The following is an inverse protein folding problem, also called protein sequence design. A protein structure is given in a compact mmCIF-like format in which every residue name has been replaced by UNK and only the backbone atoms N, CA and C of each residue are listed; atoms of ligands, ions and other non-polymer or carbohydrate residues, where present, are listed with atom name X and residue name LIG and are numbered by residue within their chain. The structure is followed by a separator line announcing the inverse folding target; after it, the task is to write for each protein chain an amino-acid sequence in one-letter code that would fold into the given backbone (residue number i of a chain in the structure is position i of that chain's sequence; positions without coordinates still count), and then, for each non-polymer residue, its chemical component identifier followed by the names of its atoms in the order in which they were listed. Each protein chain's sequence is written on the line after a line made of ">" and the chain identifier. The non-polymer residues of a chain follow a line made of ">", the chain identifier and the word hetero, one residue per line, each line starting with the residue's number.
data_IF_696442876279
#
_entry.id   IF_696442876279
#
_cell.length_a   1.000
_cell.length_b   1.000
_cell.length_c   1.000
_cell.angle_alpha   90.00
_cell.angle_beta   90.00
_cell.angle_gamma   90.00
#
_symmetry.space_group_name_H-M   'P 1'
#
loop_
_entity.id
_entity.type
_entity.pdbx_description
1 polymer ?
#
# COMPACT_ATOMS: atom_id res chain seq x y z
N UNK A 1 -7.41 16.76 -9.37
CA UNK A 1 -8.55 15.85 -10.62
C UNK A 1 -8.06 14.69 -10.66
N UNK A 2 -8.89 13.61 -10.57
CA UNK A 2 -8.82 12.32 -11.45
C UNK A 2 -7.87 12.07 -12.50
N UNK A 3 -7.16 10.82 -12.55
CA UNK A 3 -6.91 10.57 -14.15
C UNK A 3 -8.55 9.94 -14.62
N UNK A 4 -9.06 10.39 -16.27
CA UNK A 4 -9.58 9.71 -16.44
C UNK A 4 -9.82 9.00 -17.63
N UNK A 5 -8.58 8.64 -17.73
CA UNK A 5 -8.52 7.24 -19.01
C UNK A 5 -9.37 6.10 -18.23
N UNK A 6 -8.98 5.93 -17.22
CA UNK A 6 -9.08 4.85 -15.67
C UNK A 6 -10.45 4.39 -15.50
N UNK A 7 -11.23 5.62 -15.84
CA UNK A 7 -12.45 5.96 -14.55
C UNK A 7 -13.48 4.91 -15.18
N UNK A 8 -13.41 3.94 -16.37
CA UNK A 8 -14.22 3.10 -17.08
C UNK A 8 -14.03 1.74 -16.16
N UNK A 9 -12.76 1.69 -15.41
CA UNK A 9 -12.05 0.32 -14.26
C UNK A 9 -12.59 0.70 -12.95
N UNK A 10 -13.49 1.50 -12.67
CA UNK A 10 -13.83 1.89 -11.27
C UNK A 10 -15.07 1.55 -10.77
N UNK A 11 -15.01 -0.22 -10.13
CA UNK A 11 -15.92 -0.87 -10.12
C UNK A 11 -16.69 -0.94 -9.10
N UNK A 12 -16.12 0.03 -7.89
CA UNK A 12 -16.74 0.65 -6.38
C UNK A 12 -17.80 1.70 -7.07
N UNK A 13 -18.05 2.37 -7.99
CA UNK A 13 -18.82 3.47 -8.39
C UNK A 13 -20.17 2.55 -9.31
N UNK A 14 -20.19 1.13 -9.41
CA UNK A 14 -21.17 0.55 -9.49
C UNK A 14 -21.65 -0.85 -8.87
N UNK A 15 -22.63 -1.52 -9.28
CA UNK A 15 -23.33 -2.48 -8.43
C UNK A 15 -22.94 -2.93 -7.22
N UNK A 16 -22.55 -3.87 -6.67
CA UNK A 16 -22.50 -3.83 -5.08
C UNK A 16 -21.88 -2.78 -4.41
N UNK A 17 -20.48 -2.61 -4.95
CA UNK A 17 -19.74 -1.66 -3.74
C UNK A 17 -20.61 -0.11 -4.11
N UNK A 18 -21.69 0.46 -4.75
CA UNK A 18 -21.78 1.40 -5.05
C UNK A 18 -23.04 1.59 -3.94
N UNK A 19 -24.05 0.32 -4.03
CA UNK A 19 -25.00 0.41 -3.17
C UNK A 19 -24.93 0.16 -1.59
N UNK A 20 -23.17 -0.83 -1.21
CA UNK A 20 -23.35 -0.86 0.18
C UNK A 20 -22.71 0.52 0.77
N UNK A 21 -21.30 0.55 0.18
CA UNK A 21 -21.37 2.20 0.65
C UNK A 21 -22.14 3.54 0.62
N UNK A 22 -23.09 3.47 -0.38
CA UNK A 22 -23.93 4.72 -0.50
C UNK A 22 -23.01 5.86 -0.61
N UNK A 23 -22.82 7.10 0.53
CA UNK A 23 -22.42 8.08 0.24
C UNK A 23 -20.97 8.61 0.84
N UNK A 24 -20.59 7.14 1.36
CA UNK A 24 -19.34 6.81 2.00
C UNK A 24 -17.97 6.50 0.98
N UNK A 25 -16.96 6.88 0.77
CA UNK A 25 -16.04 6.64 -0.34
C UNK A 25 -15.00 5.41 -0.18
N UNK A 26 -15.11 4.61 -1.56
CA UNK A 26 -14.15 3.51 -1.44
C UNK A 26 -12.82 4.00 -1.32
N UNK A 27 -11.73 3.34 0.41
CA UNK A 27 -10.82 4.20 0.50
C UNK A 27 -9.82 3.11 0.32
N UNK A 28 -8.06 3.46 0.22
CA UNK A 28 -7.44 2.13 -0.27
C UNK A 28 -6.62 2.16 0.52
N UNK A 29 -6.04 0.30 0.81
CA UNK A 29 -4.76 0.22 1.51
C UNK A 29 -3.53 0.45 2.03
N UNK A 30 -2.88 1.02 0.46
CA UNK A 30 -1.95 1.66 0.85
C UNK A 30 -1.35 2.00 1.70
N UNK A 31 -1.97 3.08 2.65
CA UNK A 31 -1.37 4.16 2.99
C UNK A 31 -2.95 4.29 4.20
N UNK A 32 -2.34 4.39 5.42
CA UNK A 32 -3.42 4.66 6.73
C UNK A 32 -3.06 5.03 8.47
N UNK A 33 -3.83 5.36 8.43
CA UNK A 33 -3.34 5.93 10.21
C UNK A 33 -4.30 4.96 11.18
N UNK A 34 -3.94 4.18 12.22
CA UNK A 34 -4.83 3.84 13.18
C UNK A 34 -4.46 4.23 14.29
N UNK A 35 -5.39 4.83 15.21
CA UNK A 35 -5.72 5.65 16.56
C UNK A 35 -5.89 3.82 17.25
N UNK A 36 -4.48 3.79 17.67
CA UNK A 36 -4.83 1.97 18.50
C UNK A 36 -5.60 2.07 19.71
N UNK A 37 -5.39 3.06 20.19
CA UNK A 37 -5.90 3.53 21.90
C UNK A 37 -7.57 3.59 21.47
N UNK A 38 -8.20 4.20 20.70
CA UNK A 38 -9.32 4.01 20.06
C UNK A 38 -10.01 3.08 19.75
N UNK A 39 -9.06 2.15 19.12
CA UNK A 39 -9.17 0.90 17.93
C UNK A 39 -9.92 0.06 18.98
N UNK A 40 -8.74 -0.10 20.23
CA UNK A 40 -8.92 -1.62 21.41
C UNK A 40 -10.28 -1.01 22.61
N UNK A 41 -10.15 0.03 22.68
CA UNK A 41 -10.84 0.51 23.63
C UNK A 41 -12.28 -0.08 22.91
N UNK A 42 -12.52 0.76 21.56
CA UNK A 42 -14.02 0.21 20.89
C UNK A 42 -14.56 -1.26 20.52
N UNK A 43 -13.41 -2.15 20.56
CA UNK A 43 -13.33 -3.65 20.39
C UNK A 43 -13.39 -3.75 18.43
N UNK A 44 -13.23 -2.83 18.14
CA UNK A 44 -12.85 -2.36 16.62
C UNK A 44 -12.19 -4.07 15.77
N UNK A 45 -11.37 -4.31 16.24
CA UNK A 45 -11.06 -5.54 16.33
C UNK A 45 -11.55 -6.90 16.12
N UNK A 46 -12.54 -6.99 16.65
CA UNK A 46 -13.35 -7.62 17.08
C UNK A 46 -14.56 -8.11 15.98
N UNK A 47 -14.84 -6.98 15.57
CA UNK A 47 -15.95 -6.25 14.74
C UNK A 47 -15.18 -7.03 13.42
N UNK A 48 -13.80 -6.56 13.02
CA UNK A 48 -13.50 -7.10 11.80
C UNK A 48 -13.56 -8.68 11.71
N UNK A 49 -12.91 -8.91 12.58
CA UNK A 49 -12.96 -10.74 12.82
C UNK A 49 -14.43 -11.47 12.81
N UNK A 50 -15.40 -10.61 13.24
CA UNK A 50 -16.66 -11.63 12.73
C UNK A 50 -16.97 -11.09 11.30
N UNK A 51 -16.54 -9.78 10.77
CA UNK A 51 -17.12 -10.06 9.70
C UNK A 51 -15.95 -10.81 7.99
N UNK A 52 -15.11 -11.12 8.60
CA UNK A 52 -13.95 -11.85 8.18
C UNK A 52 -14.76 -13.38 8.23
N UNK A 53 -15.18 -13.67 9.63
CA UNK A 53 -15.25 -15.19 9.45
C UNK A 53 -16.39 -15.50 8.47
N UNK A 54 -17.36 -14.32 8.48
CA UNK A 54 -18.93 -14.85 7.89
C UNK A 54 -18.23 -14.50 6.73
N UNK A 55 -17.27 -13.51 5.92
CA UNK A 55 -17.31 -13.72 4.76
C UNK A 55 -16.44 -14.42 3.91
N UNK A 56 -15.70 -14.74 4.84
CA UNK A 56 -14.62 -15.65 4.28
C UNK A 56 -15.14 -17.11 3.90
N UNK A 57 -16.28 -17.55 4.50
CA UNK A 57 -17.24 -18.63 3.90
C UNK A 57 -17.68 -18.61 2.58
N UNK A 58 -16.96 -17.94 1.55
CA UNK A 58 -17.77 -17.81 0.13
C UNK A 58 -16.00 -17.29 -0.47
N UNK A 59 -15.55 -17.88 -1.02
CA UNK A 59 -14.29 -17.86 -1.88
C UNK A 59 -14.29 -16.43 -2.68
N UNK A 60 -15.24 -15.68 -3.45
CA UNK A 60 -15.85 -14.84 -4.21
C UNK A 60 -15.96 -13.03 -3.40
N UNK A 61 -15.97 -13.90 -2.02
CA UNK A 61 -16.55 -12.60 -1.53
C UNK A 61 -15.34 -11.01 -1.03
N UNK A 62 -13.55 -11.87 -0.32
CA UNK A 62 -13.10 -10.68 -0.23
C UNK A 62 -12.10 -11.16 -1.20
N UNK A 63 -11.84 -10.34 -2.34
CA UNK A 63 -11.02 -9.97 -3.68
C UNK A 63 -9.51 -10.09 -3.09
N UNK A 64 -9.73 -8.79 -2.21
CA UNK A 64 -8.58 -7.85 -2.10
C UNK A 64 -8.74 -7.76 -0.37
N UNK A 65 -8.50 -8.64 0.65
CA UNK A 65 -8.92 -8.50 1.98
C UNK A 65 -8.66 -7.48 2.74
N UNK A 66 -7.38 -7.25 2.40
CA UNK A 66 -6.94 -5.67 2.89
C UNK A 66 -7.38 -4.65 2.94
N UNK A 67 -8.41 -4.34 1.63
CA UNK A 67 -9.01 -3.49 0.93
C UNK A 67 -10.79 -3.72 1.52
N UNK A 68 -11.39 -4.57 0.67
CA UNK A 68 -12.81 -4.66 0.79
C UNK A 68 -12.79 -5.19 2.30
N UNK A 69 -12.20 -5.88 3.46
CA UNK A 69 -13.09 -5.93 4.83
C UNK A 69 -13.27 -4.88 5.09
N UNK A 70 -12.24 -3.68 5.39
CA UNK A 70 -11.96 -2.15 5.81
C UNK A 70 -13.23 -1.47 5.15
N UNK A 71 -13.61 -1.69 3.86
CA UNK A 71 -14.98 -1.17 3.17
C UNK A 71 -15.74 -1.45 3.28
N UNK A 72 -16.11 -2.83 3.40
CA UNK A 72 -17.55 -3.18 3.52
C UNK A 72 -18.02 -3.09 4.95
N UNK A 73 -16.69 -2.98 6.00
CA UNK A 73 -17.61 -2.96 7.45
C UNK A 73 -17.69 -1.15 8.00
N UNK A 74 -17.50 -0.06 7.21
CA UNK A 74 -17.17 1.44 7.20
C UNK A 74 -18.62 1.11 8.38
N UNK A 75 -19.69 1.42 8.21
CA UNK A 75 -20.79 1.33 8.50
C UNK A 75 -20.89 1.25 10.57
N UNK A 76 -19.91 0.00 10.65
CA UNK A 76 -19.95 -0.20 12.04
C UNK A 76 -18.64 0.17 12.66
N UNK A 77 -17.14 -0.28 11.95
CA UNK A 77 -15.82 0.69 11.90
C UNK A 77 -15.69 1.88 11.39
N UNK A 78 -15.90 3.03 11.79
CA UNK A 78 -15.94 4.28 11.07
C UNK A 78 -14.67 4.53 10.05
N UNK A 79 -13.82 4.79 9.37
CA UNK A 79 -13.60 5.22 8.15
C UNK A 79 -13.12 6.94 8.53
N UNK A 80 -12.03 7.70 8.73
CA UNK A 80 -12.30 8.91 8.78
C UNK A 80 -11.51 9.44 7.22
N UNK A 81 -11.68 9.87 6.37
CA UNK A 81 -10.87 10.12 5.15
C UNK A 81 -9.45 10.73 5.65
N UNK A 82 -8.36 10.34 4.74
CA UNK A 82 -7.11 11.70 4.71
C UNK A 82 -7.33 12.66 3.75
N UNK A 83 -6.71 13.95 3.66
CA UNK A 83 -6.71 14.46 2.08
C UNK A 83 -5.98 13.48 1.26
N UNK A 84 -6.41 13.89 0.16
CA UNK A 84 -6.12 13.64 -1.67
C UNK A 84 -4.44 13.51 -1.61
N UNK A 85 -3.73 14.28 -0.85
CA UNK A 85 -2.38 14.66 -1.16
C UNK A 85 -1.56 13.39 -0.39
N UNK A 86 -1.91 13.32 0.29
CA UNK A 86 -1.56 11.85 1.16
C UNK A 86 -1.40 10.87 0.37
N UNK A 87 -1.53 10.45 -0.76
CA UNK A 87 -1.93 9.36 -1.60
C UNK A 87 -1.66 9.43 -2.91
N UNK A 88 -0.78 9.55 -3.99
CA UNK A 88 -0.50 9.28 -5.46
C UNK A 88 -0.91 7.89 -5.78
N UNK A 89 -1.02 8.06 -7.32
CA UNK A 89 -0.68 6.75 -8.03
C UNK A 89 -1.33 7.23 -9.39
N UNK A 90 -0.87 6.93 -10.39
CA UNK A 90 -0.37 7.35 -11.65
C UNK A 90 -1.94 6.74 -12.35
N UNK A 91 -2.24 5.35 -11.93
CA UNK A 91 -3.67 5.02 -12.28
C UNK A 91 -4.96 5.81 -12.27
N UNK A 92 -5.10 6.08 -11.13
CA UNK A 92 -6.02 6.93 -10.91
C UNK A 92 -6.05 8.48 -10.25
N UNK A 93 -4.52 8.76 -10.14
CA UNK A 93 -4.77 10.36 -10.11
C UNK A 93 -4.08 10.61 -11.65
N UNK A 94 -4.82 11.99 -11.85
CA UNK A 94 -4.11 13.25 -12.63
C UNK A 94 -2.99 13.56 -12.57
N UNK A 95 -2.42 13.79 -13.28
CA UNK A 95 -0.68 14.15 -13.47
C UNK A 95 -0.48 15.69 -12.36
N UNK A 96 -1.37 16.78 -12.65
CA UNK A 96 -1.71 18.10 -12.01
C UNK A 96 -1.50 18.36 -11.00
N UNK A 97 -2.28 16.72 -10.11
CA UNK A 97 -1.68 16.65 -8.60
C UNK A 97 -0.61 15.79 -8.17
N UNK A 98 0.47 15.31 -9.31
CA UNK A 98 1.81 14.58 -8.48
C UNK A 98 2.76 15.56 -7.91
N UNK A 99 2.71 16.92 -7.95
CA UNK A 99 3.60 17.97 -7.85
C UNK A 99 3.17 18.38 -5.82
N UNK A 100 1.10 17.82 -5.39
CA UNK A 100 1.64 17.99 -4.43
C UNK A 100 1.75 16.89 -3.45
N UNK A 101 1.63 15.88 -4.37
CA UNK A 101 1.73 14.50 -3.22
C UNK A 101 3.01 14.18 -2.03
N UNK A 102 2.52 13.78 -1.25
CA UNK A 102 3.38 13.08 0.03
C UNK A 102 3.65 12.10 0.06
N UNK A 103 2.52 11.66 -0.70
CA UNK A 103 3.44 9.80 -0.89
C UNK A 103 2.65 8.90 -2.10
N UNK A 104 3.69 8.28 -2.71
CA UNK A 104 3.27 7.57 -4.50
C UNK A 104 3.49 6.01 -4.37
N UNK A 105 1.62 5.67 -4.10
CA UNK A 105 1.98 4.02 -4.82
C UNK A 105 2.03 3.62 -5.90
N UNK A 106 2.76 3.02 -6.09
CA UNK A 106 3.43 2.32 -7.76
C UNK A 106 1.87 1.11 -7.95
N UNK A 107 0.84 1.68 -7.59
CA UNK A 107 0.00 0.90 -8.50
C UNK A 107 -0.52 -0.04 -9.66
N UNK A 108 -1.03 -0.84 -9.60
CA UNK A 108 -1.30 -1.62 -10.56
C UNK A 108 -1.81 -0.79 -11.74
N UNK A 109 -1.92 -0.98 -13.23
CA UNK A 109 -2.76 -0.12 -13.89
C UNK A 109 -3.36 -0.85 -14.76
N UNK A 110 -4.62 -1.07 -15.10
CA UNK A 110 -5.65 -2.43 -15.86
C UNK A 110 -5.19 -1.89 -17.38
N UNK A 111 -4.57 -0.62 -18.00
CA UNK A 111 -4.00 -0.48 -19.31
C UNK A 111 -3.02 -1.43 -19.96
N UNK A 112 -2.01 -1.56 -19.08
CA UNK A 112 -0.41 -1.48 -19.32
C UNK A 112 -0.10 -2.89 -18.06
N UNK A 113 1.14 -3.22 -18.82
CA UNK A 113 1.56 -4.40 -17.42
C UNK A 113 2.86 -4.24 -17.40
N UNK A 114 3.43 -2.90 -17.76
CA UNK A 114 4.82 -2.44 -16.97
C UNK A 114 5.15 -3.07 -15.57
N UNK A 115 6.55 -3.58 -15.62
CA UNK A 115 6.61 -3.82 -14.57
C UNK A 115 7.09 -2.89 -13.66
N UNK A 116 7.10 -2.91 -12.48
CA UNK A 116 7.13 -1.88 -10.97
C UNK A 116 8.57 -0.89 -10.84
N UNK A 117 9.69 -1.73 -11.68
CA UNK A 117 10.91 -1.15 -11.65
C UNK A 117 11.39 -0.07 -12.47
N UNK A 118 10.86 -0.61 -13.45
CA UNK A 118 10.23 0.27 -14.99
C UNK A 118 9.59 1.88 -14.14
N UNK A 119 8.48 1.24 -14.06
CA UNK A 119 7.51 2.61 -13.36
C UNK A 119 7.95 3.30 -12.11
N UNK A 120 9.04 2.59 -10.99
CA UNK A 120 9.90 3.47 -9.80
C UNK A 120 10.56 4.63 -11.03
N UNK A 121 11.31 3.71 -11.91
CA UNK A 121 12.36 4.84 -12.89
C UNK A 121 11.62 5.71 -13.34
N UNK A 122 10.46 5.99 -13.65
CA UNK A 122 9.78 6.46 -15.07
C UNK A 122 9.14 7.92 -13.71
N UNK A 123 8.45 6.82 -12.89
CA UNK A 123 7.38 8.17 -12.04
C UNK A 123 8.08 8.26 -11.04
N UNK A 124 9.02 7.96 -9.90
CA UNK A 124 10.00 8.89 -9.19
C UNK A 124 11.11 8.98 -9.50
N UNK A 125 11.59 9.06 -10.75
CA UNK A 125 13.20 9.44 -11.41
C UNK A 125 14.11 9.16 -10.37
N UNK A 126 14.77 10.05 -10.45
CA UNK A 126 15.86 10.28 -9.74
C UNK A 126 16.02 9.94 -8.62
N UNK A 127 14.82 10.18 -8.12
CA UNK A 127 14.75 10.06 -6.36
C UNK A 127 15.18 8.21 -6.29
N UNK A 128 14.41 8.11 -6.76
CA UNK A 128 14.34 6.42 -6.66
C UNK A 128 16.02 5.69 -7.42
N UNK A 129 16.32 5.97 -8.49
CA UNK A 129 17.69 5.77 -8.74
C UNK A 129 18.63 6.13 -7.49
N UNK A 130 18.43 6.97 -7.17
CA UNK A 130 19.53 7.73 -5.84
C UNK A 130 19.41 7.17 -5.09
N UNK A 131 18.22 6.49 -3.93
CA UNK A 131 17.96 5.81 -3.13
C UNK A 131 18.64 4.40 -3.14
N UNK A 132 18.47 3.38 -5.04
CA UNK A 132 18.59 2.56 -5.05
C UNK A 132 20.45 2.19 -5.03
N UNK A 133 21.04 3.25 -5.69
CA UNK A 133 22.46 3.27 -5.03
C UNK A 133 22.94 3.52 -3.81
N UNK A 134 22.26 4.47 -3.08
CA UNK A 134 22.26 4.51 -1.93
C UNK A 134 22.56 2.95 -0.97
N UNK A 135 21.52 2.47 -1.26
CA UNK A 135 21.41 1.50 -0.33
C UNK A 135 22.49 -0.22 -1.11
N UNK A 136 22.66 0.21 -1.96
CA UNK A 136 23.95 -0.83 -2.94
C UNK A 136 25.03 0.02 -2.25
N UNK A 137 25.68 1.26 -2.24
CA UNK A 137 26.95 1.25 -1.33
C UNK A 137 26.62 0.95 0.22
N UNK A 138 25.98 0.53 0.91
CA UNK A 138 25.82 0.52 2.33
C UNK A 138 26.34 -1.30 2.13
N UNK A 139 25.44 -1.89 1.18
CA UNK A 139 25.59 -3.24 0.90
C UNK A 139 27.33 -4.04 0.88
N UNK A 140 28.04 -2.81 -0.16
CA UNK A 140 29.48 -3.26 -0.47
C UNK A 140 29.98 -2.67 0.68
N UNK A 141 29.76 -1.95 1.78
CA UNK A 141 30.24 -1.89 3.14
C UNK A 141 30.45 -2.58 4.00
N UNK A 142 29.04 -3.24 4.27
CA UNK A 142 28.90 -4.20 5.02
C UNK A 142 29.50 -5.73 4.83
N UNK A 143 29.06 -5.50 3.47
CA UNK A 143 30.38 -7.08 3.02
C UNK A 143 32.21 -6.69 2.84
N UNK A 144 32.29 -5.60 2.92
CA UNK A 144 33.83 -5.57 3.31
C UNK A 144 34.54 -5.49 4.69
N UNK A 145 33.45 -5.04 5.39
CA UNK A 145 33.70 -4.82 6.77
C UNK A 145 33.21 -6.47 7.53
N UNK A 146 32.41 -6.84 7.04
CA UNK A 146 32.45 -8.57 7.61
C UNK A 146 33.15 -9.89 6.90
N UNK A 147 34.45 -9.27 5.75
CA UNK A 147 35.44 -9.60 5.62
C UNK A 147 36.94 -9.38 6.32
N UNK A 148 36.46 -8.57 7.35
CA UNK A 148 37.83 -8.07 7.84
C UNK A 148 37.95 -9.02 9.57
N UNK A 149 37.05 -10.31 9.48
CA UNK A 149 37.09 -10.87 10.82
C UNK A 149 37.71 -12.62 9.95
N UNK A 150 38.98 -12.25 10.26
CA UNK A 150 39.84 -13.94 9.50
C UNK A 150 39.35 -14.36 11.22
N UNK A 151 38.76 -15.75 10.92
CA UNK A 151 38.71 -16.09 12.58
C UNK A 151 40.56 -16.57 12.95
N UNK A 152 40.47 -15.55 14.26
CA UNK A 152 42.66 -16.06 14.78
C UNK A 152 42.80 -17.77 14.52
N UNK A 153 43.60 -17.97 13.63
CA UNK A 153 44.09 -19.60 13.44
C UNK A 153 44.45 -19.92 14.98
N UNK A 154 43.94 -20.97 15.76
CA UNK A 154 43.96 -20.89 16.95
C UNK A 154 45.67 -21.78 16.34
N UNK A 155 46.40 -21.01 17.88
CA UNK A 155 47.55 -21.78 17.69
C UNK A 155 47.59 -22.75 18.42
N UNK A 156 47.97 -23.83 17.85
CA UNK A 156 48.61 -25.34 18.17
C UNK A 156 49.88 -25.02 19.53
N UNK A 157 49.13 -25.42 20.65
CA UNK A 157 50.84 -25.56 21.74
C UNK A 157 50.17 -27.39 22.55
N UNK A 158 50.85 -28.14 22.07
CA UNK A 158 51.36 -28.99 22.80
C UNK A 158 50.88 -30.12 23.92
#
# INVERSE_FOLDING_TARGET
>A
APNTETTGFRFWESGFWKTSLGEQPYHISALFVVDLYKFRRRGYGDQYRIFYDNLSKDPNSLSNLDQDLPNYAQHVVPIHSLPEEWLWCETWCGNTTKPTAKTIDLCNNPLTKEPKLNQATRVIGERWTRLDKQRASIEADETTAGQGEAPAKARDEL
#
